data_IF_318888696530
#
_entry.id   IF_318888696530
#
_cell.length_a   1.000
_cell.length_b   1.000
_cell.length_c   1.000
_cell.angle_alpha   90.00
_cell.angle_beta   90.00
_cell.angle_gamma   90.00
#
_symmetry.space_group_name_H-M   'P 1'
#
loop_
_entity.id
_entity.type
_entity.pdbx_description
1 polymer ?
#
# COMPACT_ATOMS: atom_id res chain seq x y z
N UNK A 1 -28.79 -5.17 40.56
CA UNK A 1 -29.42 -5.42 38.54
C UNK A 1 -28.82 -4.58 38.11
N UNK A 2 -27.56 -5.30 37.69
CA UNK A 2 -26.18 -4.00 37.05
C UNK A 2 -25.75 -5.45 35.95
N UNK A 3 -25.68 -6.76 36.65
CA UNK A 3 -24.71 -7.79 35.57
C UNK A 3 -25.52 -8.03 34.56
N UNK A 4 -26.39 -8.19 34.43
CA UNK A 4 -27.16 -8.94 33.47
C UNK A 4 -27.79 -7.68 31.97
N UNK A 5 -27.09 -6.49 32.25
CA UNK A 5 -27.02 -5.09 31.08
C UNK A 5 -25.72 -5.38 31.03
N UNK A 6 -24.93 -5.99 31.49
CA UNK A 6 -23.37 -5.96 31.23
C UNK A 6 -23.02 -7.10 30.45
N UNK A 7 -24.20 -8.09 31.03
CA UNK A 7 -23.63 -9.72 30.01
C UNK A 7 -24.22 -9.87 28.48
N UNK A 8 -25.23 -8.85 28.60
CA UNK A 8 -26.28 -8.49 27.09
C UNK A 8 -26.00 -7.55 26.26
N UNK A 9 -24.72 -6.56 26.43
CA UNK A 9 -23.64 -5.79 25.80
C UNK A 9 -22.55 -6.44 25.33
N UNK A 10 -22.24 -7.61 26.13
CA UNK A 10 -20.79 -8.84 25.72
C UNK A 10 -21.24 -9.32 24.65
N UNK A 11 -22.45 -10.12 24.68
CA UNK A 11 -23.29 -11.25 23.78
C UNK A 11 -23.63 -10.28 22.04
N UNK A 12 -23.87 -9.34 22.47
CA UNK A 12 -24.22 -8.61 20.67
C UNK A 12 -22.87 -8.40 20.23
N UNK A 13 -22.15 -7.97 21.03
CA UNK A 13 -20.21 -7.83 20.31
C UNK A 13 -19.83 -9.30 19.99
N UNK A 14 -20.27 -10.42 20.21
CA UNK A 14 -19.69 -11.18 19.97
C UNK A 14 -20.16 -12.35 18.50
N UNK A 15 -21.36 -11.72 18.20
CA UNK A 15 -22.11 -11.94 17.00
C UNK A 15 -22.06 -11.30 15.71
N UNK A 16 -21.21 -10.58 15.56
CA UNK A 16 -21.11 -9.70 14.81
C UNK A 16 -19.88 -9.87 13.30
N UNK A 17 -19.08 -10.73 14.35
CA UNK A 17 -18.13 -11.72 13.61
C UNK A 17 -18.51 -13.16 12.69
N UNK A 18 -19.45 -12.94 11.56
CA UNK A 18 -19.48 -14.01 10.58
C UNK A 18 -18.40 -13.35 9.62
N UNK A 19 -17.18 -13.69 9.65
CA UNK A 19 -16.47 -13.56 8.16
C UNK A 19 -17.10 -14.11 7.17
N UNK A 20 -17.69 -13.47 6.29
CA UNK A 20 -18.18 -13.98 5.28
C UNK A 20 -16.93 -14.70 4.15
N UNK A 21 -16.50 -15.92 4.09
CA UNK A 21 -15.22 -16.20 3.51
C UNK A 21 -15.34 -15.28 1.81
N UNK A 22 -14.83 -14.69 1.31
CA UNK A 22 -15.20 -13.75 0.11
C UNK A 22 -14.54 -15.61 -0.62
N UNK A 23 -15.47 -16.01 -1.59
CA UNK A 23 -15.03 -16.73 -2.52
C UNK A 23 -13.72 -16.43 -3.46
N UNK A 24 -12.74 -17.49 -3.87
CA UNK A 24 -11.67 -17.34 -4.88
C UNK A 24 -12.02 -16.02 -5.98
N UNK A 25 -13.00 -16.42 -6.64
CA UNK A 25 -13.03 -15.09 -7.19
C UNK A 25 -12.78 -14.07 -6.93
N UNK A 26 -14.00 -13.42 -5.82
CA UNK A 26 -13.95 -11.99 -5.33
C UNK A 26 -12.41 -11.87 -4.70
N UNK A 27 -11.98 -12.43 -3.98
CA UNK A 27 -10.27 -12.38 -3.93
C UNK A 27 -9.56 -12.18 -4.88
N UNK A 28 -9.52 -12.87 -5.90
CA UNK A 28 -8.66 -12.20 -6.84
C UNK A 28 -8.99 -10.80 -7.42
N UNK A 29 -10.31 -10.52 -7.71
CA UNK A 29 -10.50 -9.43 -7.95
C UNK A 29 -10.07 -8.21 -7.05
N UNK A 30 -10.55 -8.71 -6.18
CA UNK A 30 -9.98 -7.79 -4.54
C UNK A 30 -8.54 -7.24 -4.69
N UNK A 31 -7.61 -8.21 -5.15
CA UNK A 31 -6.06 -8.46 -5.09
C UNK A 31 -5.98 -7.99 -5.93
N UNK A 32 -6.47 -7.85 -7.34
CA UNK A 32 -6.30 -7.12 -8.72
C UNK A 32 -6.37 -5.28 -8.62
N UNK A 33 -7.41 -5.19 -7.43
CA UNK A 33 -7.99 -3.75 -7.62
C UNK A 33 -7.04 -2.92 -6.93
N UNK A 34 -6.53 -3.57 -5.33
CA UNK A 34 -5.61 -3.34 -4.73
C UNK A 34 -4.28 -2.98 -5.11
N UNK A 35 -3.81 -3.83 -6.16
CA UNK A 35 -2.49 -3.60 -6.72
C UNK A 35 -2.85 -2.36 -7.78
N UNK A 36 -3.95 -2.36 -8.67
CA UNK A 36 -4.31 -1.10 -9.20
C UNK A 36 -3.78 -0.22 -7.92
N UNK A 37 -4.82 0.07 -7.29
CA UNK A 37 -4.67 1.09 -6.28
C UNK A 37 -3.26 1.77 -5.76
N UNK A 38 -2.60 0.58 -6.05
CA UNK A 38 -0.99 0.76 -5.37
C UNK A 38 -0.57 1.28 -6.49
N UNK A 39 -0.72 1.13 -7.29
CA UNK A 39 0.40 1.66 -9.13
C UNK A 39 0.21 3.03 -8.22
N UNK A 40 -1.47 3.27 -9.23
CA UNK A 40 -2.16 4.69 -9.17
C UNK A 40 -1.46 5.08 -7.50
N UNK A 41 -1.58 5.12 -6.58
CA UNK A 41 -1.14 6.03 -5.80
C UNK A 41 0.76 6.46 -5.82
N UNK A 42 1.27 5.19 -5.80
CA UNK A 42 2.59 5.53 -5.56
C UNK A 42 3.11 6.50 -7.17
N UNK A 43 2.13 6.41 -8.36
CA UNK A 43 2.34 7.33 -9.53
C UNK A 43 2.38 8.41 -9.19
N UNK A 44 1.05 8.28 -8.12
CA UNK A 44 0.08 10.48 -8.22
C UNK A 44 1.18 10.78 -6.95
N UNK A 45 1.91 10.54 -5.83
CA UNK A 45 2.92 10.68 -4.94
C UNK A 45 1.61 10.61 -3.75
N UNK A 46 0.53 9.81 -3.88
CA UNK A 46 -0.50 9.94 -2.65
C UNK A 46 -0.05 9.22 -1.80
N UNK A 47 0.49 9.50 -0.59
CA UNK A 47 1.42 8.59 0.32
C UNK A 47 0.33 8.72 1.17
N UNK A 48 -0.65 9.36 1.39
CA UNK A 48 -2.16 8.87 2.49
C UNK A 48 -2.84 7.35 1.96
N UNK A 49 -2.53 7.45 0.53
CA UNK A 49 -3.21 6.41 -0.11
C UNK A 49 -2.37 5.11 0.25
N UNK A 50 -1.11 5.44 -0.41
CA UNK A 50 -0.27 4.52 0.09
C UNK A 50 -0.32 3.89 1.73
N UNK A 51 0.11 4.92 2.18
CA UNK A 51 -0.42 4.56 3.95
C UNK A 51 -1.76 3.62 4.36
N UNK A 52 -2.71 3.39 3.58
CA UNK A 52 -3.77 2.77 4.06
C UNK A 52 -3.56 1.50 3.35
N UNK A 53 -2.81 1.12 2.32
CA UNK A 53 -2.67 -0.21 1.52
C UNK A 53 -1.80 -1.37 2.48
N UNK A 54 -0.91 0.12 3.27
CA UNK A 54 0.19 -1.40 3.35
C UNK A 54 -0.54 -1.61 4.90
N UNK A 55 -0.15 -3.01 5.61
CA UNK A 55 -0.29 -3.23 6.53
C UNK A 55 1.06 -3.12 7.43
N UNK A 56 0.51 -2.67 8.72
CA UNK A 56 1.15 -1.73 9.76
C UNK A 56 2.59 -2.92 10.13
N UNK A 57 2.84 -3.60 10.10
CA UNK A 57 4.06 -4.83 9.72
C UNK A 57 4.62 -5.02 8.45
N UNK A 58 4.08 -4.29 7.47
CA UNK A 58 4.63 -4.39 6.06
C UNK A 58 5.94 -4.46 5.89
N UNK A 59 6.76 -5.69 5.39
CA UNK A 59 8.17 -5.71 4.94
C UNK A 59 8.26 -5.92 3.47
N UNK A 60 8.91 -4.81 2.64
CA UNK A 60 9.24 -4.66 1.30
C UNK A 60 10.87 -5.34 1.42
N UNK A 61 10.63 -5.36 -0.41
CA UNK A 61 11.75 -5.76 -0.66
C UNK A 61 12.03 -5.27 -2.26
N UNK A 62 12.97 -4.11 -2.43
CA UNK A 62 13.04 -3.65 -3.84
C UNK A 62 13.59 -4.31 -5.13
N UNK A 63 13.35 -3.80 -6.41
CA UNK A 63 14.02 -4.21 -7.08
C UNK A 63 15.51 -4.66 -6.84
N UNK A 64 16.52 -4.05 -6.11
CA UNK A 64 17.60 -3.83 -5.52
C UNK A 64 18.29 -5.04 -4.54
N UNK A 65 16.97 -5.63 -4.18
CA UNK A 65 17.46 -6.49 -2.67
C UNK A 65 17.52 -5.83 -1.46
N UNK A 66 17.04 -4.33 -1.41
CA UNK A 66 17.04 -3.60 0.02
C UNK A 66 15.33 -4.20 0.80
N UNK A 67 15.86 -4.56 2.02
CA UNK A 67 14.22 -4.71 2.71
C UNK A 67 14.11 -3.26 3.16
N UNK A 68 12.64 -2.99 2.86
CA UNK A 68 12.51 -1.89 3.77
C UNK A 68 10.98 -1.93 4.65
N UNK A 69 11.34 -1.37 5.81
CA UNK A 69 9.46 -1.26 6.59
C UNK A 69 8.72 -0.19 6.04
N UNK A 70 7.91 0.40 6.36
CA UNK A 70 6.49 0.98 5.77
C UNK A 70 6.50 2.45 5.79
N UNK A 71 7.36 3.26 6.99
CA UNK A 71 7.68 3.99 6.92
C UNK A 71 9.28 4.61 6.03
N UNK A 72 9.94 3.47 5.60
CA UNK A 72 10.94 3.77 4.63
C UNK A 72 10.08 3.73 3.27
N UNK A 73 9.45 3.29 2.96
CA UNK A 73 8.30 3.04 1.49
C UNK A 73 7.67 4.40 1.78
N UNK A 74 7.02 5.08 2.38
CA UNK A 74 6.33 6.06 2.39
C UNK A 74 7.12 7.23 2.20
N UNK A 75 8.41 7.47 2.66
CA UNK A 75 9.51 8.53 2.30
C UNK A 75 9.98 8.03 0.81
N UNK A 76 9.75 7.26 0.25
CA UNK A 76 10.25 6.96 -1.29
C UNK A 76 9.04 6.99 -1.99
N UNK A 77 8.05 7.26 -1.63
CA UNK A 77 6.81 7.93 -2.41
C UNK A 77 6.50 8.99 -2.18
N UNK A 78 7.39 10.00 -0.86
CA UNK A 78 7.21 11.44 -1.94
C UNK A 78 7.60 11.96 -2.87
N UNK A 79 7.45 13.13 -3.40
CA UNK A 79 7.82 13.65 -4.70
C UNK A 79 8.95 14.12 -4.82
N UNK A 80 10.04 14.21 -5.69
CA UNK A 80 10.93 15.13 -5.82
C UNK A 80 11.05 16.02 -5.34
N UNK A 81 12.10 16.57 -4.80
CA UNK A 81 11.81 18.00 -4.07
C UNK A 81 11.82 19.27 -5.67
N UNK A 82 11.23 19.82 -5.85
CA UNK A 82 11.12 20.71 -6.19
C UNK A 82 11.89 21.85 -6.87
N UNK A 83 13.44 21.21 -7.28
CA UNK A 83 14.53 21.78 -8.15
C UNK A 83 15.16 20.96 -8.05
N UNK A 84 15.42 20.09 -9.20
CA UNK A 84 16.75 19.22 -10.09
C UNK A 84 16.64 18.72 -11.46
N UNK A 85 14.98 18.53 -11.70
CA UNK A 85 14.72 18.05 -13.05
C UNK A 85 14.68 19.29 -13.86
N UNK A 86 15.41 20.17 -13.93
CA UNK A 86 15.36 21.32 -14.89
C UNK A 86 16.41 21.23 -16.23
N UNK A 87 17.41 20.28 -16.17
CA UNK A 87 18.49 19.96 -16.39
C UNK A 87 18.77 18.43 -16.76
N UNK A 88 19.03 17.98 -18.13
CA UNK A 88 18.95 16.85 -19.18
C UNK A 88 17.85 16.14 -19.46
N UNK A 89 16.76 17.24 -20.05
CA UNK A 89 16.22 16.17 -21.37
C UNK A 89 16.72 16.42 -22.54
N UNK A 90 18.20 16.20 -22.57
CA UNK A 90 17.89 15.71 -24.05
C UNK A 90 19.21 14.80 -24.41
N UNK A 91 19.10 13.34 -24.62
CA UNK A 91 19.67 12.35 -24.92
C UNK A 91 19.41 11.11 -24.10
N UNK A 92 19.11 9.94 -24.69
CA UNK A 92 19.63 8.59 -24.82
C UNK A 92 18.47 8.10 -23.86
N UNK A 93 17.83 7.22 -24.61
CA UNK A 93 17.68 5.54 -24.30
C UNK A 93 17.41 5.10 -22.99
N UNK A 94 16.07 4.58 -22.54
CA UNK A 94 16.05 3.35 -22.02
C UNK A 94 16.63 2.44 -20.68
N UNK A 95 17.45 3.80 -19.79
CA UNK A 95 18.47 3.02 -19.03
C UNK A 95 18.09 4.05 -17.56
N UNK A 96 17.99 3.04 -16.70
CA UNK A 96 17.36 3.21 -15.40
C UNK A 96 17.09 4.85 -14.65
N UNK A 97 15.63 5.02 -14.92
CA UNK A 97 15.57 6.31 -14.17
C UNK A 97 16.06 6.31 -12.78
N UNK A 98 17.02 7.39 -12.25
CA UNK A 98 17.18 7.45 -11.05
C UNK A 98 16.57 8.01 -10.14
N UNK A 99 16.23 7.21 -9.20
CA UNK A 99 15.71 7.38 -7.78
C UNK A 99 13.97 6.88 -7.35
N UNK A 100 13.54 5.90 -8.52
CA UNK A 100 12.61 4.87 -7.93
C UNK A 100 13.15 3.43 -7.28
N UNK A 101 13.14 3.79 -5.88
CA UNK A 101 13.74 2.76 -4.64
C UNK A 101 12.94 1.48 -4.13
N UNK A 102 11.38 2.27 -4.41
CA UNK A 102 10.42 1.23 -3.49
C UNK A 102 10.11 0.13 -4.17
N UNK A 103 9.14 -0.66 -4.13
CA UNK A 103 8.89 -1.95 -4.47
C UNK A 103 7.88 -1.59 -6.07
N UNK A 104 8.41 -2.35 -6.75
CA UNK A 104 7.83 -2.16 -8.06
C UNK A 104 6.80 -2.79 -8.01
N UNK A 105 5.68 -2.28 -8.47
CA UNK A 105 3.71 -2.45 -8.77
C UNK A 105 4.64 -3.59 -9.73
N UNK A 106 3.89 -4.93 -9.82
CA UNK A 106 3.49 -5.66 -10.91
C UNK A 106 2.52 -4.76 -11.62
N UNK A 107 3.06 -4.58 -13.38
CA UNK A 107 2.55 -4.39 -14.17
C UNK A 107 1.88 -5.51 -14.91
N UNK A 108 0.55 -5.56 -14.01
CA UNK A 108 -0.76 -6.65 -14.65
C UNK A 108 -1.76 -6.04 -15.70
#
# INVERSE_FOLDING_TARGET
MNKIRMLAGCIVLLIGRNAIALTGEEAKAQVIAQEKAWSDAVIQHDIAKVASLLADDFIGTDGRGFVTDKAAELKEAEPPAPDRAAVSERGSSLTSRPGFTGIRPFLI
#
